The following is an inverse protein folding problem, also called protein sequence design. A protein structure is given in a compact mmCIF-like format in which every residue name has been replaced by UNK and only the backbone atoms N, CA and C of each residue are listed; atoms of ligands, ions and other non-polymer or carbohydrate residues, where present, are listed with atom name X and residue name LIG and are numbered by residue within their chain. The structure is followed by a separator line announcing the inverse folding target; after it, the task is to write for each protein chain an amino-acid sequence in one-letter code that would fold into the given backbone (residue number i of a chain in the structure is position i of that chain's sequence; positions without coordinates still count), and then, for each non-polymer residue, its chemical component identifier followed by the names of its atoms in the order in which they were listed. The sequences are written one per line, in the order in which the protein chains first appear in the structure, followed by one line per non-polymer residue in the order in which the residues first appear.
data_IF_505013387618
#
_entry.id   IF_505013387618
#
_cell.length_a   1.000
_cell.length_b   1.000
_cell.length_c   1.000
_cell.angle_alpha   90.00
_cell.angle_beta   90.00
_cell.angle_gamma   90.00
#
_symmetry.space_group_name_H-M   'P 1'
#
loop_
_entity.id
_entity.type
_entity.pdbx_description
1 polymer ?
#
# COMPACT_ATOMS: atom_id res chain seq x y z
N UNK A 1 -19.58 25.62 4.76
CA UNK A 1 -19.62 24.12 5.24
C UNK A 1 -20.30 23.29 3.72
N UNK A 2 -18.92 22.87 3.51
CA UNK A 2 -18.65 21.86 2.75
C UNK A 2 -17.84 21.07 2.96
N UNK A 3 -18.13 19.93 3.70
CA UNK A 3 -17.25 18.76 3.82
C UNK A 3 -17.16 18.29 2.60
N UNK A 4 -15.71 18.95 1.94
CA UNK A 4 -15.93 17.61 0.64
C UNK A 4 -15.76 16.35 0.85
N UNK A 5 -16.77 15.88 0.37
CA UNK A 5 -16.65 14.28 0.79
C UNK A 5 -15.97 13.70 0.47
N UNK A 6 -14.68 13.54 1.27
CA UNK A 6 -13.10 13.09 0.99
C UNK A 6 -13.55 11.69 0.50
N UNK A 7 -13.50 11.41 -0.77
CA UNK A 7 -13.88 10.48 -1.88
C UNK A 7 -12.88 9.63 -1.12
N UNK A 8 -13.44 8.47 -0.54
CA UNK A 8 -12.39 7.41 0.09
C UNK A 8 -12.41 6.57 -0.92
N UNK A 9 -10.72 6.43 -1.08
CA UNK A 9 -10.47 5.79 -2.01
C UNK A 9 -10.10 4.21 -1.55
N UNK A 10 -10.18 3.09 -1.84
CA UNK A 10 -9.76 1.68 -1.40
C UNK A 10 -8.39 1.54 -2.25
N UNK A 11 -7.82 0.81 -1.95
CA UNK A 11 -6.05 0.00 -2.54
C UNK A 11 -5.97 -1.21 -1.92
N UNK A 12 -5.54 -2.32 -2.97
CA UNK A 12 -5.35 -3.54 -2.25
C UNK A 12 -3.61 -3.54 -2.44
N UNK A 13 -3.29 -4.22 -1.03
CA UNK A 13 -2.00 -4.21 -1.18
C UNK A 13 -1.52 -5.42 -0.35
N UNK A 14 -0.44 -6.19 -1.41
CA UNK A 14 0.21 -7.25 -1.16
C UNK A 14 1.26 -7.11 -0.46
N UNK A 15 1.98 -8.06 0.33
CA UNK A 15 3.31 -8.20 0.80
C UNK A 15 4.49 -8.82 0.39
N UNK A 16 4.54 -8.53 -1.09
CA UNK A 16 5.65 -9.00 -1.83
C UNK A 16 6.04 -8.50 -2.96
N UNK A 17 7.04 -8.00 -3.76
CA UNK A 17 7.65 -7.26 -4.62
C UNK A 17 6.64 -7.70 -6.10
N UNK A 18 6.20 -6.28 -6.82
CA UNK A 18 5.78 -6.59 -8.06
C UNK A 18 5.72 -7.85 -8.68
N UNK A 19 7.13 -7.68 -8.85
CA UNK A 19 7.78 -8.30 -9.96
C UNK A 19 8.61 -10.39 -9.42
N UNK A 20 7.95 -10.42 -8.02
CA UNK A 20 8.32 -11.92 -7.90
C UNK A 20 7.47 -12.23 -7.85
N UNK A 21 7.26 -13.40 -8.25
CA UNK A 21 5.94 -14.12 -9.24
C UNK A 21 6.18 -15.45 -8.25
N UNK A 22 7.10 -15.78 -7.44
CA UNK A 22 7.27 -17.07 -6.09
C UNK A 22 6.36 -16.96 -5.06
N UNK A 23 5.83 -15.71 -4.70
CA UNK A 23 4.92 -15.55 -3.41
C UNK A 23 3.33 -15.04 -3.53
N UNK A 24 2.94 -15.70 -4.39
CA UNK A 24 1.52 -15.78 -5.44
C UNK A 24 0.93 -16.47 -4.26
N UNK A 25 1.88 -17.25 -2.94
CA UNK A 25 0.69 -18.23 -2.09
C UNK A 25 0.10 -16.45 -0.70
N UNK A 26 0.71 -15.74 -0.56
CA UNK A 26 -0.04 -14.44 0.23
C UNK A 26 -0.71 -13.76 -0.26
N UNK A 27 -2.08 -13.84 0.73
CA UNK A 27 -3.11 -12.84 0.26
C UNK A 27 -2.91 -10.89 0.69
N UNK A 28 -3.45 -10.38 -0.37
CA UNK A 28 -2.99 -9.13 -0.32
C UNK A 28 -4.82 -8.74 0.87
N UNK A 29 -4.54 -7.34 1.37
CA UNK A 29 -5.36 -6.33 1.53
C UNK A 29 -5.93 -5.59 1.55
N UNK A 30 -6.99 -5.47 1.71
CA UNK A 30 -8.16 -4.20 0.86
C UNK A 30 -7.96 -3.12 2.07
N UNK A 31 -7.43 -2.07 1.77
CA UNK A 31 -7.18 -0.92 3.27
C UNK A 31 -7.88 0.58 2.70
N UNK A 32 -8.74 1.14 3.15
CA UNK A 32 -8.57 2.98 2.96
C UNK A 32 -7.31 3.21 2.91
N UNK A 33 -7.27 4.60 2.09
CA UNK A 33 -6.80 5.00 1.13
C UNK A 33 -6.61 6.30 2.61
N UNK A 34 -5.50 6.62 3.77
CA UNK A 34 -5.64 7.46 4.56
C UNK A 34 -4.91 8.53 4.36
N UNK A 35 -4.68 9.88 5.26
CA UNK A 35 -4.06 10.52 4.82
C UNK A 35 -2.68 10.99 4.58
N UNK A 36 -2.03 10.00 5.24
CA UNK A 36 -0.72 9.92 5.02
C UNK A 36 0.03 8.42 4.26
N UNK A 37 1.18 8.51 3.50
CA UNK A 37 1.90 6.69 3.47
C UNK A 37 2.34 6.46 4.72
N UNK A 38 2.80 7.06 5.93
CA UNK A 38 2.72 6.76 7.30
C UNK A 38 1.96 5.58 7.89
N UNK A 39 0.89 6.26 7.79
CA UNK A 39 -0.53 5.49 8.04
C UNK A 39 -0.88 4.33 7.16
N UNK A 40 -0.67 4.14 5.88
CA UNK A 40 -0.76 3.07 5.07
C UNK A 40 0.09 2.34 5.34
N UNK A 41 1.18 2.39 5.66
CA UNK A 41 2.17 1.60 6.00
C UNK A 41 1.67 0.69 7.42
N UNK A 42 1.08 1.54 8.49
CA UNK A 42 1.26 0.82 9.19
C UNK A 42 -0.17 0.29 9.43
N UNK A 43 -1.02 0.86 8.76
CA UNK A 43 -2.30 -0.29 8.27
C UNK A 43 -2.04 -1.71 7.58
N UNK A 44 -1.04 -1.32 6.72
CA UNK A 44 -0.79 -2.43 5.80
C UNK A 44 0.16 -3.52 6.76
N UNK A 45 1.20 -3.16 7.28
CA UNK A 45 2.17 -4.11 8.89
C UNK A 45 1.33 -4.41 9.69
N UNK A 46 0.59 -3.79 10.29
CA UNK A 46 -0.55 -4.76 10.81
C UNK A 46 -1.06 -5.73 10.61
N UNK A 47 -1.89 -5.73 9.35
CA UNK A 47 -2.95 -6.33 9.28
C UNK A 47 -2.32 -8.35 8.44
N UNK A 48 -1.39 -7.45 7.54
CA UNK A 48 -0.45 -8.15 7.19
C UNK A 48 0.65 -8.72 7.76
N UNK A 49 0.43 -8.97 8.88
CA UNK A 49 1.32 -9.57 10.22
C UNK A 49 2.71 -9.54 9.59
N UNK A 50 2.81 -8.33 9.34
CA UNK A 50 4.78 -8.39 9.04
C UNK A 50 5.46 -7.55 9.75
N UNK A 51 6.82 -7.74 10.11
CA UNK A 51 7.51 -7.32 11.32
C UNK A 51 7.76 -5.41 10.81
N UNK A 52 7.85 -4.67 11.57
CA UNK A 52 7.55 -2.88 11.41
C UNK A 52 9.25 -2.59 10.75
N UNK A 53 9.72 -3.14 9.45
CA UNK A 53 10.70 -2.74 9.05
C UNK A 53 10.80 -1.44 8.02
N UNK A 54 11.80 -0.48 7.62
CA UNK A 54 11.19 0.51 6.64
C UNK A 54 10.96 0.41 5.14
N UNK A 55 9.49 0.25 5.24
CA UNK A 55 8.60 -0.10 4.93
C UNK A 55 8.12 1.32 3.11
N UNK A 56 7.77 0.34 2.09
CA UNK A 56 7.56 1.55 0.94
C UNK A 56 6.76 0.91 0.28
N UNK A 57 5.81 1.47 -0.48
CA UNK A 57 4.68 1.31 -1.59
C UNK A 57 5.64 1.38 -2.67
N UNK A 58 5.17 0.11 -3.69
CA UNK A 58 5.59 -0.04 -5.00
C UNK A 58 3.64 0.16 -5.78
N UNK A 59 3.79 0.22 -7.17
CA UNK A 59 2.76 0.66 -7.89
C UNK A 59 3.27 -1.19 -8.52
N UNK A 60 2.41 -1.49 -9.59
CA UNK A 60 2.70 -3.18 -10.40
C UNK A 60 4.05 -2.59 -11.51
N UNK A 61 3.89 -1.24 -11.42
CA UNK A 61 5.61 -1.18 -12.88
C UNK A 61 6.72 -1.33 -11.69
N UNK A 62 6.36 -1.04 -10.69
CA UNK A 62 7.90 -1.07 -9.50
C UNK A 62 8.12 0.08 -9.03
N UNK A 63 7.47 1.36 -9.85
CA UNK A 63 7.57 2.29 -9.07
C UNK A 63 7.58 3.18 -7.80
N UNK A 64 8.36 4.16 -6.89
CA UNK A 64 7.83 4.24 -5.68
C UNK A 64 6.84 5.10 -5.48
N UNK A 65 5.88 4.98 -4.59
CA UNK A 65 4.93 5.91 -4.29
C UNK A 65 5.34 6.80 -3.24
N UNK A 66 4.80 8.39 -3.81
CA UNK A 66 5.33 9.11 -2.38
C UNK A 66 4.28 10.10 -2.22
N UNK A 67 2.68 9.80 -2.36
CA UNK A 67 2.11 10.32 -1.60
C UNK A 67 1.07 9.98 -2.14
N UNK A 68 -0.16 9.68 -0.92
CA UNK A 68 -1.39 8.99 -0.69
C UNK A 68 -2.75 9.36 -2.03
N UNK A 69 -2.47 10.80 -2.54
CA UNK A 69 -2.93 11.61 -3.62
C UNK A 69 -2.76 10.68 -4.84
N UNK A 70 -1.64 10.42 -4.76
CA UNK A 70 -0.87 9.38 -6.38
C UNK A 70 -1.86 8.49 -6.27
N UNK A 71 -2.47 7.78 -5.37
CA UNK A 71 -3.30 6.48 -5.40
C UNK A 71 -4.74 6.60 -5.68
N UNK A 72 -4.69 5.61 -6.77
CA UNK A 72 -6.02 5.63 -7.46
C UNK A 72 -7.21 4.96 -6.87
N UNK A 73 -8.76 5.03 -7.24
CA UNK A 73 -9.52 3.94 -6.22
C UNK A 73 -9.41 2.18 -6.86
N UNK A 74 -9.33 1.05 -6.12
CA UNK A 74 -9.17 -0.40 -6.36
C UNK A 74 -7.60 -0.43 -6.87
N UNK A 75 -6.41 0.45 -6.83
CA UNK A 75 -5.14 0.14 -7.29
C UNK A 75 -4.45 -0.70 -6.51
N UNK A 76 -3.95 -1.45 -6.83
CA UNK A 76 -3.18 -2.65 -6.54
C UNK A 76 -1.58 -2.10 -6.10
N UNK A 77 -1.24 -2.15 -4.95
CA UNK A 77 0.20 -1.52 -4.31
C UNK A 77 0.78 -2.59 -3.67
N UNK A 78 2.43 -2.91 -3.47
CA UNK A 78 2.69 -4.02 -3.28
C UNK A 78 4.09 -3.42 -1.88
N UNK A 79 3.51 -3.50 -0.57
CA UNK A 79 4.41 -3.21 0.48
C UNK A 79 6.06 -4.08 0.06
N UNK A 80 7.32 -3.48 0.33
CA UNK A 80 8.47 -3.88 0.26
C UNK A 80 9.31 -3.54 1.07
N UNK A 81 10.09 -4.08 1.60
CA UNK A 81 11.46 -3.48 2.23
C UNK A 81 12.27 -2.67 1.61
N UNK A 82 12.70 -1.86 2.18
CA UNK A 82 13.71 -0.54 1.55
C UNK A 82 14.94 -1.36 1.87
N UNK A 83 15.27 -2.24 1.36
CA UNK A 83 16.80 -2.66 0.59
C UNK A 83 17.48 -1.24 0.12
N UNK A 84 18.36 -1.01 1.20
CA UNK A 84 19.64 -0.03 0.64
C UNK A 84 20.48 -0.63 -0.51
#
# INVERSE_FOLDING_TARGET
MMAEKAYKRKCTVYPFHPWDRKDNTKHGVVLWVPHSIEALVESAVEHLKVSMDSFLFLTEDAAKILDVNMICDNQKLYLITESQ
#
